data_IF_006153228573
#
_entry.id   IF_006153228573
#
_cell.length_a   1.000
_cell.length_b   1.000
_cell.length_c   1.000
_cell.angle_alpha   90.00
_cell.angle_beta   90.00
_cell.angle_gamma   90.00
#
_symmetry.space_group_name_H-M   'P 1'
#
loop_
_entity.id
_entity.type
_entity.pdbx_description
1 polymer ?
#
# COMPACT_ATOMS: atom_id res chain seq x y z
N UNK A 1 6.66 14.70 6.25
CA UNK A 1 5.70 13.72 6.73
C UNK A 1 4.93 13.87 7.89
N UNK A 2 5.85 13.27 8.93
CA UNK A 2 5.25 12.92 10.00
C UNK A 2 4.22 14.40 10.96
N UNK A 3 5.00 15.63 10.53
CA UNK A 3 4.11 17.12 10.86
C UNK A 3 2.82 16.92 10.07
N UNK A 4 2.63 16.66 8.60
CA UNK A 4 1.74 16.62 7.78
C UNK A 4 0.42 15.69 8.49
N UNK A 5 1.33 14.44 8.84
CA UNK A 5 -0.32 13.48 9.73
C UNK A 5 -0.58 13.98 10.68
N UNK A 6 0.11 14.49 11.62
CA UNK A 6 -0.49 15.59 12.70
C UNK A 6 -1.23 16.31 12.82
N UNK A 7 -0.45 17.34 11.90
CA UNK A 7 -1.79 18.31 11.41
C UNK A 7 -3.06 18.04 10.71
N UNK A 8 -3.16 17.32 9.85
CA UNK A 8 -4.75 16.50 9.69
C UNK A 8 -5.41 15.85 10.77
N UNK A 9 -4.14 15.29 11.94
CA UNK A 9 -5.39 14.53 12.85
C UNK A 9 -5.25 15.79 14.05
N UNK A 10 -5.04 16.56 14.01
CA UNK A 10 -5.12 17.74 14.74
C UNK A 10 -6.85 18.73 14.63
N UNK A 11 -6.59 18.56 12.76
CA UNK A 11 -7.71 19.46 12.41
C UNK A 11 -8.63 18.42 12.25
N UNK A 12 -9.01 17.40 12.76
CA UNK A 12 -9.63 16.15 12.41
C UNK A 12 -10.23 15.67 14.10
N UNK A 13 -10.22 16.47 15.48
CA UNK A 13 -10.58 16.43 16.22
C UNK A 13 -9.46 15.63 17.28
N UNK A 14 -8.60 15.09 16.64
CA UNK A 14 -7.07 14.52 17.75
C UNK A 14 -7.36 13.19 18.03
N UNK A 15 -8.21 12.27 17.58
CA UNK A 15 -8.11 10.84 17.37
C UNK A 15 -7.46 9.86 16.17
N UNK A 16 -6.56 9.15 17.05
CA UNK A 16 -6.10 7.72 16.21
C UNK A 16 -6.36 7.86 14.31
N UNK A 17 -5.52 8.33 13.72
CA UNK A 17 -5.99 8.31 12.26
C UNK A 17 -5.42 7.31 11.54
N UNK A 18 -5.54 6.22 11.12
CA UNK A 18 -4.86 5.22 10.03
C UNK A 18 -4.22 5.77 8.83
N UNK A 19 -2.92 5.54 8.21
CA UNK A 19 -2.75 6.12 6.69
C UNK A 19 -1.53 5.43 6.80
N UNK A 20 -1.46 4.82 5.57
CA UNK A 20 -0.08 4.55 4.71
C UNK A 20 0.24 5.42 3.76
N UNK A 21 1.59 5.98 3.41
CA UNK A 21 2.13 6.78 2.37
C UNK A 21 3.53 6.22 1.69
N UNK A 22 3.61 6.37 0.68
CA UNK A 22 5.07 6.00 -0.55
C UNK A 22 5.45 6.91 -0.32
N UNK A 23 6.71 7.82 -0.52
CA UNK A 23 7.71 8.41 -1.49
C UNK A 23 7.42 8.38 -3.02
N UNK A 24 7.57 8.94 -3.94
CA UNK A 24 8.06 8.92 -5.18
C UNK A 24 8.60 9.84 -6.02
N UNK A 25 9.69 10.42 -6.56
CA UNK A 25 10.74 11.28 -6.91
C UNK A 25 9.93 11.29 -8.56
N UNK A 26 9.65 12.57 -8.58
CA UNK A 26 8.97 12.96 -9.63
C UNK A 26 10.42 12.88 -11.11
N UNK A 27 9.28 12.40 -12.54
CA UNK A 27 10.34 12.12 -13.12
C UNK A 27 11.43 13.55 -13.65
N UNK A 28 10.73 14.01 -13.35
CA UNK A 28 11.80 15.71 -14.23
C UNK A 28 12.15 16.69 -12.89
N UNK A 29 12.43 15.83 -11.65
CA UNK A 29 13.27 16.73 -10.54
C UNK A 29 12.61 18.02 -10.15
N UNK A 30 11.23 17.80 -10.16
CA UNK A 30 10.00 19.16 -9.18
C UNK A 30 10.01 18.30 -7.94
N UNK A 31 10.92 17.58 -7.20
CA UNK A 31 11.29 16.86 -5.63
C UNK A 31 10.20 15.87 -6.08
N UNK A 32 10.11 15.28 -4.59
CA UNK A 32 9.32 14.43 -4.00
C UNK A 32 7.76 14.05 -3.75
N UNK A 33 7.07 13.31 -4.67
CA UNK A 33 5.77 13.47 -4.24
C UNK A 33 5.51 12.08 -3.15
N UNK A 34 4.33 12.94 -2.41
CA UNK A 34 3.93 11.81 -1.08
C UNK A 34 2.33 10.99 -1.80
N UNK A 35 2.48 9.93 -2.11
CA UNK A 35 1.22 9.52 -2.56
C UNK A 35 0.33 8.71 -0.95
N UNK A 36 -0.90 9.04 -0.32
CA UNK A 36 -1.23 8.66 0.98
C UNK A 36 -2.36 8.08 1.05
N UNK A 37 -2.91 7.13 1.60
CA UNK A 37 -4.26 6.59 1.81
C UNK A 37 -4.78 6.99 3.28
N UNK A 38 -6.19 7.09 3.76
CA UNK A 38 -6.26 7.33 5.07
C UNK A 38 -7.49 6.76 5.01
N UNK A 39 -7.97 6.18 6.36
CA UNK A 39 -9.03 5.10 6.77
C UNK A 39 -10.59 5.84 6.58
N UNK A 40 -10.70 7.14 6.03
CA UNK A 40 -11.69 7.93 5.92
C UNK A 40 -11.59 9.05 5.00
N UNK A 41 -12.89 9.30 4.44
CA UNK A 41 -13.16 10.90 3.48
C UNK A 41 -12.20 11.94 4.60
N UNK A 42 -11.21 12.85 3.89
CA UNK A 42 -11.18 13.93 4.45
C UNK A 42 -11.43 15.46 3.43
N UNK A 43 -11.99 16.53 3.82
CA UNK A 43 -12.40 17.46 3.12
C UNK A 43 -10.99 17.83 2.11
N UNK A 44 -10.53 18.14 1.39
CA UNK A 44 -9.53 18.50 0.30
C UNK A 44 -9.03 19.98 1.00
N UNK A 45 -9.83 20.30 1.87
CA UNK A 45 -9.23 22.39 2.14
C UNK A 45 -8.48 21.69 3.50
N UNK A 46 -9.05 20.55 4.48
CA UNK A 46 -7.68 20.66 5.50
C UNK A 46 -6.56 19.80 5.23
N UNK A 47 -6.41 18.94 3.90
CA UNK A 47 -5.38 18.41 3.45
C UNK A 47 -4.35 19.43 2.92
N UNK A 48 -5.20 20.52 2.06
CA UNK A 48 -3.95 21.40 1.73
C UNK A 48 -3.47 22.58 2.63
N UNK A 49 -4.63 23.12 4.22
CA UNK A 49 -4.32 23.56 5.41
C UNK A 49 -2.83 22.92 5.81
N UNK A 50 -2.95 21.17 5.83
CA UNK A 50 -2.23 20.78 6.74
C UNK A 50 -0.75 20.61 5.53
N UNK A 51 -0.86 20.59 4.74
CA UNK A 51 0.26 20.22 3.00
C UNK A 51 1.06 21.45 3.45
N UNK A 52 0.42 23.04 2.92
CA UNK A 52 1.98 24.06 3.00
C UNK A 52 2.51 23.86 1.75
N UNK A 53 2.57 22.97 1.15
CA UNK A 53 3.73 22.55 0.45
C UNK A 53 3.55 22.76 -1.20
N UNK A 54 2.43 23.10 -1.68
CA UNK A 54 2.39 22.94 -2.99
C UNK A 54 1.05 21.85 -3.14
N UNK A 55 0.93 21.50 -4.61
CA UNK A 55 0.01 20.94 -5.28
C UNK A 55 -0.58 19.81 -4.38
N UNK A 56 -1.90 19.82 -3.95
CA UNK A 56 -2.96 18.21 -3.62
C UNK A 56 -4.05 18.13 -4.67
N UNK A 57 -3.88 16.88 -5.39
CA UNK A 57 -4.72 16.00 -6.06
C UNK A 57 -5.68 14.79 -5.10
N UNK A 58 -6.44 15.30 -5.04
CA UNK A 58 -7.37 13.99 -4.58
C UNK A 58 -8.04 13.33 -5.47
N UNK A 59 -7.93 11.91 -5.21
CA UNK A 59 -8.87 10.90 -6.03
C UNK A 59 -9.50 9.93 -5.17
N UNK A 60 -10.76 9.84 -5.15
CA UNK A 60 -11.77 9.02 -4.52
C UNK A 60 -11.02 7.72 -5.34
N UNK A 61 -10.60 6.88 -5.12
CA UNK A 61 -10.55 5.65 -5.76
C UNK A 61 -11.98 4.63 -5.58
N UNK A 62 -12.63 4.59 -6.70
CA UNK A 62 -14.26 3.99 -6.82
C UNK A 62 -13.56 2.94 -8.30
N UNK A 63 -15.07 2.53 -8.66
CA UNK A 63 -15.27 1.47 -9.94
C UNK A 63 -14.96 -0.10 -9.01
N UNK A 64 -15.68 -0.02 -7.57
CA UNK A 64 -15.74 -1.39 -6.93
C UNK A 64 -17.36 -1.33 -6.95
N UNK A 65 -17.64 -3.01 -7.49
CA UNK A 65 -18.99 -3.44 -7.30
C UNK A 65 -19.43 -3.00 -6.29
N UNK A 66 -21.16 -3.11 -6.60
CA UNK A 66 -22.21 -2.67 -5.60
C UNK A 66 -22.41 -3.63 -4.72
N UNK A 67 -22.08 -2.70 -3.40
CA UNK A 67 -22.09 -3.71 -2.02
C UNK A 67 -20.76 -4.42 -1.61
N UNK A 68 -19.62 -3.26 -2.04
CA UNK A 68 -17.84 -3.59 -1.79
C UNK A 68 -18.03 -3.03 -0.30
N UNK A 69 -17.57 -3.19 0.71
CA UNK A 69 -17.31 -3.26 1.90
C UNK A 69 -15.92 -2.28 1.78
N UNK A 70 -15.66 -1.84 3.42
CA UNK A 70 -14.89 -1.37 3.30
C UNK A 70 -13.24 -2.03 3.21
N UNK A 71 -13.13 -3.36 3.08
CA UNK A 71 -12.07 -4.37 2.94
C UNK A 71 -11.93 -4.46 1.48
N UNK A 72 -12.75 -3.70 0.93
CA UNK A 72 -12.40 -4.28 -0.75
C UNK A 72 -12.05 -2.55 -1.13
N UNK A 73 -12.05 -1.42 -0.45
CA UNK A 73 -11.94 -0.01 -0.47
C UNK A 73 -10.31 -0.12 -0.25
N UNK A 74 -10.17 -0.48 1.09
CA UNK A 74 -9.04 -0.79 1.50
C UNK A 74 -7.67 -1.25 0.33
N UNK A 75 -8.38 -2.46 0.25
CA UNK A 75 -7.58 -3.18 -0.72
C UNK A 75 -6.93 -2.75 -1.87
N UNK A 76 -8.30 -2.02 -2.57
CA UNK A 76 -8.07 -1.05 -4.32
C UNK A 76 -7.31 -0.23 -3.73
N UNK A 77 -7.08 0.61 -2.74
CA UNK A 77 -6.28 1.69 -1.81
C UNK A 77 -5.09 1.01 -1.88
N UNK A 78 -4.73 0.05 -1.58
CA UNK A 78 -3.50 -0.88 -1.01
C UNK A 78 -2.74 -1.22 -2.60
N UNK A 79 -3.52 -1.56 -3.80
CA UNK A 79 -2.93 -1.64 -4.97
C UNK A 79 -2.81 -0.52 -5.55
N UNK A 80 -3.72 0.82 -5.45
CA UNK A 80 -2.97 1.73 -5.90
C UNK A 80 -1.58 2.34 -5.46
N UNK A 81 -1.01 2.38 -4.08
CA UNK A 81 -0.03 2.70 -3.48
C UNK A 81 0.99 1.84 -3.85
N UNK A 82 0.97 0.61 -4.19
CA UNK A 82 1.72 -0.69 -4.45
C UNK A 82 2.16 -0.34 -5.72
N UNK A 83 1.32 0.08 -6.73
CA UNK A 83 2.55 0.59 -7.99
C UNK A 83 3.78 1.66 -7.48
N UNK A 84 3.12 2.67 -6.88
CA UNK A 84 4.85 3.53 -6.38
C UNK A 84 5.84 3.23 -5.86
N UNK A 85 5.25 1.95 -5.12
CA UNK A 85 6.31 0.47 -4.19
C UNK A 85 7.30 0.41 -5.12
N UNK A 86 6.42 -0.35 -6.34
CA UNK A 86 6.91 -1.28 -7.64
C UNK A 86 7.86 -0.33 -8.43
N UNK A 87 7.41 1.03 -8.70
CA UNK A 87 8.56 2.12 -9.35
C UNK A 87 10.27 2.28 -8.66
N UNK A 88 10.13 2.14 -7.14
CA UNK A 88 11.01 1.82 -6.94
C UNK A 88 12.05 1.29 -6.51
N UNK A 89 11.51 -0.22 -7.30
CA UNK A 89 12.00 -1.21 -7.55
C UNK A 89 12.92 -1.89 -9.25
N UNK A 90 12.11 -1.00 -9.94
CA UNK A 90 12.11 -1.03 -11.42
C UNK A 90 13.08 -0.27 -12.03
N UNK A 91 12.93 1.03 -11.20
CA UNK A 91 13.99 2.00 -11.94
C UNK A 91 15.34 2.04 -11.23
N UNK A 92 16.33 1.96 -11.70
CA UNK A 92 17.67 1.69 -11.17
C UNK A 92 18.54 2.97 -10.48
N UNK A 93 17.58 3.91 -10.88
CA UNK A 93 18.33 5.75 -10.16
C UNK A 93 17.65 5.62 -9.29
N UNK A 94 16.39 5.06 -8.63
CA UNK A 94 15.81 5.14 -7.98
C UNK A 94 15.79 4.35 -6.50
N UNK A 95 17.01 3.02 -7.31
CA UNK A 95 16.48 2.26 -5.86
C UNK A 95 17.70 1.98 -4.92
N UNK A 96 17.12 2.69 -3.61
CA UNK A 96 17.91 2.65 -2.53
C UNK A 96 17.43 1.45 -1.51
N UNK A 97 18.64 0.84 -1.28
CA UNK A 97 18.37 -0.46 -0.52
C UNK A 97 18.78 -0.26 1.07
N UNK A 98 18.07 -0.71 2.02
CA UNK A 98 17.61 0.08 3.76
C UNK A 98 17.12 0.70 4.07
N UNK A 99 16.22 1.34 3.30
CA UNK A 99 15.20 2.28 3.57
C UNK A 99 13.81 1.83 3.32
N UNK A 100 13.10 2.74 4.32
CA UNK A 100 11.64 2.30 4.39
C UNK A 100 11.07 2.98 2.93
N UNK A 101 9.86 2.00 2.21
CA UNK A 101 9.33 2.06 0.85
C UNK A 101 8.27 2.82 0.75
N UNK A 102 7.25 2.66 2.18
CA UNK A 102 6.39 3.25 2.88
C UNK A 102 6.38 3.45 4.09
N UNK A 103 5.47 3.92 4.47
CA UNK A 103 5.30 4.26 6.03
C UNK A 103 3.56 4.46 6.55
N UNK A 104 3.63 3.66 7.94
CA UNK A 104 1.74 3.74 7.96
C UNK A 104 1.75 4.22 9.40
N UNK A 105 0.63 5.01 9.67
CA UNK A 105 0.40 5.38 11.16
C UNK A 105 0.90 4.02 12.60
N UNK A 106 1.71 4.65 13.41
CA UNK A 106 1.68 4.29 14.55
C UNK A 106 1.02 3.64 15.19
N UNK A 107 0.83 2.35 15.42
CA UNK A 107 0.18 1.37 16.23
C UNK A 107 -0.66 0.86 15.15
N UNK A 108 -0.97 0.92 13.45
CA UNK A 108 -1.46 0.45 12.29
C UNK A 108 -0.55 -0.37 11.29
N UNK A 109 0.52 -1.06 12.28
CA UNK A 109 1.34 -1.28 11.36
C UNK A 109 1.04 -2.92 10.69
N UNK A 110 0.70 -3.59 9.96
CA UNK A 110 0.44 -4.37 9.64
C UNK A 110 1.15 -6.06 10.47
N UNK A 111 -0.48 -7.07 10.85
CA UNK A 111 0.43 -7.95 11.44
C UNK A 111 1.31 -8.73 10.86
N UNK A 112 2.34 -9.34 11.03
CA UNK A 112 3.03 -10.37 10.58
C UNK A 112 2.60 -11.77 10.98
N UNK A 113 2.58 -12.51 10.09
CA UNK A 113 1.77 -13.60 9.91
C UNK A 113 2.75 -14.76 9.23
N UNK A 114 3.24 -15.43 10.34
CA UNK A 114 4.18 -16.60 9.38
C UNK A 114 2.98 -18.35 9.47
N UNK A 115 3.18 -18.59 8.12
CA UNK A 115 2.40 -19.89 8.14
C UNK A 115 3.64 -20.90 7.14
N UNK A 116 3.20 -22.05 7.97
CA UNK A 116 4.21 -23.29 7.63
C UNK A 116 3.01 -24.25 6.95
N UNK A 117 3.71 -25.15 6.54
CA UNK A 117 2.78 -26.20 5.60
C UNK A 117 4.07 -27.31 4.99
N UNK A 118 3.31 -28.37 4.84
CA UNK A 118 4.18 -29.57 3.81
C UNK A 118 3.83 -29.59 2.23
N UNK A 119 3.43 -28.12 1.97
CA UNK A 119 3.62 -28.04 0.45
C UNK A 119 3.09 -26.67 0.25
N UNK A 120 3.39 -25.89 -1.13
CA UNK A 120 3.29 -24.32 -1.20
C UNK A 120 1.45 -24.14 -1.13
N UNK A 121 0.66 -25.00 -1.79
CA UNK A 121 -0.73 -25.14 -1.74
C UNK A 121 -1.48 -24.74 -0.32
N UNK A 122 -0.72 -25.94 0.78
CA UNK A 122 -1.27 -25.86 1.53
C UNK A 122 -0.80 -24.82 2.78
N UNK A 123 -0.05 -24.18 2.56
CA UNK A 123 0.79 -22.42 3.19
C UNK A 123 -0.50 -21.32 2.45
N UNK A 124 -0.86 -21.36 0.74
CA UNK A 124 -1.57 -20.54 0.10
C UNK A 124 -2.88 -20.77 1.17
N UNK A 125 -3.34 -22.59 1.36
CA UNK A 125 -5.22 -22.37 1.76
C UNK A 125 -5.01 -21.81 3.50
N UNK A 126 -3.87 -21.93 4.01
CA UNK A 126 -3.77 -21.39 4.99
C UNK A 126 -4.07 -19.65 5.19
N UNK A 127 -3.19 -19.20 4.41
CA UNK A 127 -3.51 -17.57 4.06
C UNK A 127 -4.55 -17.02 3.21
N UNK A 128 -5.60 -18.05 2.49
CA UNK A 128 -6.46 -18.00 1.98
C UNK A 128 -7.92 -17.95 3.03
N UNK A 129 -8.16 -18.54 4.04
CA UNK A 129 -8.61 -18.91 5.41
C UNK A 129 -8.15 -17.21 6.13
N UNK A 130 -6.94 -17.02 6.45
CA UNK A 130 -7.04 -15.95 7.05
C UNK A 130 -7.32 -14.76 6.45
N UNK A 131 -6.97 -14.52 4.99
CA UNK A 131 -7.78 -13.26 4.18
C UNK A 131 -9.04 -13.49 3.70
N UNK A 132 -9.76 -14.32 4.47
CA UNK A 132 -10.90 -14.21 3.58
C UNK A 132 -11.32 -14.86 1.89
N UNK A 133 -10.65 -15.59 1.42
CA UNK A 133 -11.15 -15.95 -0.02
C UNK A 133 -9.91 -16.24 -0.56
N UNK A 134 -9.65 -16.59 -1.94
CA UNK A 134 -8.68 -16.84 -2.99
C UNK A 134 -7.99 -15.90 -2.90
N UNK A 135 -6.90 -16.26 -3.38
CA UNK A 135 -5.59 -15.02 -4.21
C UNK A 135 -6.07 -14.58 -5.26
N UNK A 136 -6.29 -13.28 -5.76
CA UNK A 136 -7.13 -12.74 -7.47
C UNK A 136 -5.63 -12.69 -8.11
N UNK A 137 -4.37 -12.75 -7.65
CA UNK A 137 -3.29 -12.70 -8.80
C UNK A 137 -2.27 -13.79 -7.46
N UNK A 138 -1.75 -14.47 -8.31
CA UNK A 138 -0.74 -15.57 -7.74
C UNK A 138 0.39 -15.62 -9.39
N UNK A 139 1.73 -15.24 -9.00
CA UNK A 139 2.93 -15.86 -9.31
C UNK A 139 3.82 -16.92 -9.32
N UNK A 140 4.25 -17.72 -9.74
CA UNK A 140 5.33 -18.96 -8.82
C UNK A 140 6.51 -18.84 -9.74
N UNK A 141 7.68 -19.09 -9.67
CA UNK A 141 9.35 -19.14 -9.39
C UNK A 141 9.03 -19.78 -10.69
N UNK A 142 8.28 -20.97 -10.20
CA UNK A 142 8.28 -22.73 -11.39
C UNK A 142 7.85 -22.22 -12.73
N UNK A 143 7.06 -21.64 -12.77
CA UNK A 143 6.14 -20.66 -14.30
C UNK A 143 7.07 -19.95 -15.09
N UNK A 144 8.97 -19.51 -14.68
CA UNK A 144 9.76 -19.22 -15.42
C UNK A 144 10.98 -19.90 -15.78
N UNK A 145 10.99 -20.31 -17.32
CA UNK A 145 11.63 -21.06 -17.39
C UNK A 145 12.75 -21.34 -16.99
N UNK A 146 14.37 -20.31 -16.81
CA UNK A 146 15.96 -19.51 -15.84
C UNK A 146 15.61 -19.36 -14.64
N UNK A 147 14.51 -19.63 -14.04
CA UNK A 147 14.98 -19.29 -12.76
C UNK A 147 15.90 -19.52 -12.22
N UNK A 148 16.84 -19.16 -11.49
CA UNK A 148 18.06 -19.17 -10.83
C UNK A 148 17.90 -19.24 -9.46
N UNK A 149 16.97 -18.56 -8.47
CA UNK A 149 16.50 -18.30 -7.37
C UNK A 149 15.96 -19.61 -6.45
N UNK A 150 16.11 -19.16 -5.09
CA UNK A 150 15.19 -20.08 -4.58
C UNK A 150 13.46 -19.89 -4.83
N UNK A 151 12.91 -21.14 -4.52
CA UNK A 151 11.58 -21.31 -4.80
C UNK A 151 10.51 -20.21 -4.39
N UNK A 152 10.23 -19.77 -5.07
CA UNK A 152 8.93 -18.29 -4.18
C UNK A 152 7.67 -18.22 -5.00
N UNK A 153 6.55 -17.99 -4.36
CA UNK A 153 5.76 -17.61 -5.02
C UNK A 153 5.24 -16.18 -4.26
N UNK A 154 4.27 -15.18 -5.01
CA UNK A 154 3.73 -14.13 -4.81
C UNK A 154 2.51 -14.60 -5.10
N UNK A 155 1.89 -14.04 -3.87
CA UNK A 155 -0.06 -13.77 -4.07
C UNK A 155 -0.72 -12.93 -3.36
N UNK A 156 -1.75 -11.96 -3.86
CA UNK A 156 -2.69 -11.35 -3.75
C UNK A 156 -3.49 -11.44 -3.58
N UNK A 157 -4.38 -10.87 -2.35
CA UNK A 157 -5.81 -11.29 -1.85
C UNK A 157 -6.42 -9.43 -2.96
N UNK A 158 -7.55 -10.02 -3.49
CA UNK A 158 -8.30 -8.95 -3.45
C UNK A 158 -7.40 -8.03 -4.57
N UNK A 159 -8.48 -7.02 -5.44
CA UNK A 159 -7.90 -5.84 -6.32
C UNK A 159 -8.78 -4.43 -6.34
#
# INVERSE_FOLDING_TARGET
MGAFFRDIRANLGGAPLPYAWVPEWHKTDHGLHAHFAVGRFIHRHLIKEAWGRGHVHIKLLGDLPVGSGELSEARKAAGYLSKYVSKTFTDPTSQVFGLHRYDVAQGFQPVKLALSGDSPADVLAQASDYLNGPPQTQWSSSSVEDWSGAPAIWAQWGS
#
